data_IF_306166830644
#
_entry.id   IF_306166830644
#
_cell.length_a   1.000
_cell.length_b   1.000
_cell.length_c   1.000
_cell.angle_alpha   90.00
_cell.angle_beta   90.00
_cell.angle_gamma   90.00
#
_symmetry.space_group_name_H-M   'P 1'
#
loop_
_entity.id
_entity.type
_entity.pdbx_description
1 polymer ?
#
# COMPACT_ATOMS: atom_id res chain seq x y z
N UNK A 1 44.02 15.99 -10.39
CA UNK A 1 43.66 15.54 -9.07
C UNK A 1 42.73 16.03 -8.44
N UNK A 2 42.40 17.50 -7.86
CA UNK A 2 41.24 18.11 -7.63
C UNK A 2 39.72 17.62 -8.09
N UNK A 3 39.38 17.89 -9.20
CA UNK A 3 38.45 17.91 -9.74
C UNK A 3 37.91 16.38 -9.34
N UNK A 4 38.48 15.08 -9.63
CA UNK A 4 37.76 13.92 -9.12
C UNK A 4 37.66 13.76 -7.75
N UNK A 5 38.52 13.84 -6.82
CA UNK A 5 37.40 14.11 -5.57
C UNK A 5 36.11 15.39 -5.04
N UNK A 6 35.70 16.50 -6.40
CA UNK A 6 34.69 16.87 -5.83
C UNK A 6 33.21 16.10 -6.55
N UNK A 7 33.40 15.47 -7.97
CA UNK A 7 32.59 14.68 -8.46
C UNK A 7 32.15 13.46 -7.63
N UNK A 8 33.27 13.23 -6.87
CA UNK A 8 33.19 12.18 -5.79
C UNK A 8 31.99 12.27 -4.65
N UNK A 9 32.85 13.30 -3.69
CA UNK A 9 31.62 14.43 -3.00
C UNK A 9 30.60 14.65 -2.73
N UNK A 10 30.26 15.39 -4.49
CA UNK A 10 28.72 15.93 -4.83
C UNK A 10 27.86 14.43 -5.45
N UNK A 11 28.81 13.65 -5.66
CA UNK A 11 28.09 11.89 -5.47
C UNK A 11 27.57 11.56 -4.58
N UNK A 12 28.50 11.39 -3.21
CA UNK A 12 28.01 11.00 -1.76
C UNK A 12 27.17 12.00 -1.29
N UNK A 13 27.17 13.15 -1.42
CA UNK A 13 26.08 14.18 -1.08
C UNK A 13 24.64 13.97 -1.61
N UNK A 14 24.31 14.07 -2.91
CA UNK A 14 23.38 13.19 -3.75
C UNK A 14 22.60 12.48 -3.31
N UNK A 15 23.03 11.39 -2.35
CA UNK A 15 22.90 10.06 -2.36
C UNK A 15 22.27 10.54 -0.76
N UNK A 16 22.76 11.78 0.15
CA UNK A 16 21.80 11.62 1.44
C UNK A 16 20.60 12.80 0.99
N UNK A 17 20.24 12.82 -0.27
CA UNK A 17 19.11 13.97 -0.27
C UNK A 17 18.18 13.24 -1.08
N UNK A 18 18.11 11.89 -1.06
CA UNK A 18 16.40 11.48 -1.15
C UNK A 18 15.67 11.79 0.25
N UNK A 19 15.33 13.22 -0.05
CA UNK A 19 13.77 13.21 1.01
C UNK A 19 12.89 12.13 0.69
N UNK A 20 12.92 11.21 1.40
CA UNK A 20 11.71 10.14 1.80
C UNK A 20 10.43 10.86 2.32
N UNK A 21 9.69 10.86 1.14
CA UNK A 21 8.69 11.16 1.43
C UNK A 21 7.27 9.66 1.52
N UNK A 22 8.33 9.20 2.97
CA UNK A 22 7.85 8.31 3.44
C UNK A 22 7.27 7.84 4.73
N UNK A 23 6.30 7.48 5.32
CA UNK A 23 6.13 7.22 7.03
C UNK A 23 7.94 6.61 7.54
N UNK A 24 8.23 7.64 8.25
CA UNK A 24 9.39 7.02 8.99
C UNK A 24 9.15 6.51 10.08
N UNK A 25 10.07 5.01 10.37
CA UNK A 25 9.50 4.05 11.53
C UNK A 25 9.91 4.79 12.63
N UNK A 26 9.23 4.50 13.59
CA UNK A 26 9.57 5.16 15.42
C UNK A 26 11.00 4.73 15.44
N UNK A 27 11.10 3.55 15.15
CA UNK A 27 13.13 2.90 15.86
C UNK A 27 13.10 2.41 14.12
N UNK A 28 14.51 2.39 13.89
CA UNK A 28 15.07 1.43 12.72
C UNK A 28 17.06 1.16 12.70
N UNK A 29 17.08 -0.30 12.94
CA UNK A 29 18.41 -0.18 13.19
C UNK A 29 18.75 -0.92 12.14
N UNK A 30 19.64 -0.34 11.40
CA UNK A 30 20.54 -1.52 10.11
C UNK A 30 21.62 -2.31 10.94
N UNK A 31 21.45 -3.81 10.12
CA UNK A 31 22.26 -5.13 10.90
C UNK A 31 23.34 -5.40 9.72
N UNK A 32 24.45 -5.99 9.83
CA UNK A 32 25.11 -6.54 8.92
C UNK A 32 24.20 -7.90 7.95
N UNK A 33 25.03 -7.69 6.78
CA UNK A 33 24.41 -8.74 5.78
C UNK A 33 23.42 -8.35 5.10
N UNK A 34 22.90 -9.18 4.13
CA UNK A 34 21.73 -9.07 2.83
C UNK A 34 20.51 -10.07 3.31
N UNK A 35 19.65 -10.33 2.83
CA UNK A 35 18.83 -11.11 3.00
C UNK A 35 18.49 -11.42 1.13
N UNK A 36 18.66 -12.37 0.45
CA UNK A 36 18.31 -12.84 -1.01
C UNK A 36 16.73 -13.35 -1.02
N UNK A 37 15.73 -12.32 -1.40
CA UNK A 37 14.54 -13.17 -1.41
C UNK A 37 14.23 -13.83 -2.81
N UNK A 38 13.57 -14.91 -2.94
CA UNK A 38 13.80 -15.60 -4.87
C UNK A 38 12.64 -15.99 -4.45
N UNK A 39 12.69 -17.08 -5.73
CA UNK A 39 11.15 -17.76 -5.88
C UNK A 39 11.17 -19.01 -5.15
N UNK A 40 11.96 -19.15 -4.58
CA UNK A 40 12.24 -20.07 -3.67
C UNK A 40 11.77 -19.98 -2.44
N UNK A 41 12.24 -18.53 -2.32
CA UNK A 41 11.81 -18.33 -0.81
C UNK A 41 10.55 -18.59 -0.17
N UNK A 42 10.43 -19.20 0.78
CA UNK A 42 8.92 -19.64 1.50
C UNK A 42 8.15 -18.84 1.71
N UNK A 43 6.99 -18.83 1.92
CA UNK A 43 6.33 -18.14 3.03
C UNK A 43 5.25 -18.36 3.65
N UNK A 44 5.32 -18.30 5.19
CA UNK A 44 4.83 -19.22 6.33
C UNK A 44 4.24 -17.71 7.38
N UNK A 45 2.71 -18.14 7.58
CA UNK A 45 1.94 -17.45 8.61
C UNK A 45 1.25 -18.27 9.20
N UNK A 46 0.43 -17.73 10.38
CA UNK A 46 -0.71 -18.20 11.14
C UNK A 46 -1.58 -18.06 10.42
N UNK A 47 -2.72 -19.34 10.23
CA UNK A 47 -3.89 -19.22 9.66
C UNK A 47 -4.83 -17.92 9.26
N UNK A 48 -4.97 -17.49 10.33
CA UNK A 48 -5.58 -16.19 10.28
C UNK A 48 -5.01 -14.75 9.29
N UNK A 49 -3.62 -15.33 9.18
CA UNK A 49 -3.16 -14.41 8.45
C UNK A 49 -2.97 -14.58 7.14
N UNK A 50 -3.69 -15.53 6.35
CA UNK A 50 -3.64 -16.29 4.81
C UNK A 50 -3.86 -14.97 4.15
N UNK A 51 -5.42 -14.19 4.21
CA UNK A 51 -5.31 -13.28 3.22
C UNK A 51 -3.91 -12.24 3.25
N UNK A 52 -3.45 -11.84 4.14
CA UNK A 52 -1.97 -11.43 3.94
C UNK A 52 -0.82 -11.63 3.47
N UNK A 53 -0.67 -12.92 3.29
CA UNK A 53 -0.02 -14.10 2.66
C UNK A 53 -0.18 -13.71 1.49
N UNK A 54 -1.62 -13.86 1.23
CA UNK A 54 -2.08 -14.05 -0.06
C UNK A 54 -1.99 -12.14 -0.72
N UNK A 55 -1.70 -10.99 -0.58
CA UNK A 55 -1.71 -9.78 -0.51
C UNK A 55 -0.46 -9.79 -0.54
N UNK A 56 0.71 -10.01 -0.10
CA UNK A 56 2.31 -10.17 0.03
C UNK A 56 2.33 -10.57 -1.38
N UNK A 57 1.83 -12.08 -1.87
CA UNK A 57 2.08 -12.55 -2.81
C UNK A 57 1.83 -11.99 -4.62
N UNK A 58 0.65 -10.99 -4.03
CA UNK A 58 0.73 -9.89 -5.34
C UNK A 58 1.68 -8.87 -5.62
N UNK A 59 2.73 -9.10 -4.83
CA UNK A 59 3.71 -8.15 -5.34
C UNK A 59 4.97 -8.48 -5.25
N UNK A 60 5.26 -9.59 -4.38
CA UNK A 60 6.64 -10.70 -4.41
C UNK A 60 6.33 -11.84 -4.96
N UNK A 61 6.61 -12.78 -5.98
CA UNK A 61 6.20 -13.78 -6.24
C UNK A 61 7.28 -14.89 -5.96
N UNK A 62 6.80 -14.61 -3.96
CA UNK A 62 7.70 -16.15 -3.35
C UNK A 62 6.61 -17.20 -3.83
N UNK A 63 7.60 -18.31 -3.20
CA UNK A 63 6.90 -19.72 -3.31
C UNK A 63 6.10 -20.55 -2.41
N UNK A 64 4.90 -20.97 -2.34
CA UNK A 64 3.70 -21.52 -1.75
C UNK A 64 4.23 -21.46 -0.13
N UNK A 65 3.06 -21.24 0.88
CA UNK A 65 2.73 -21.87 2.23
C UNK A 65 4.11 -22.69 2.87
N UNK A 66 5.11 -22.72 3.37
CA UNK A 66 5.39 -23.77 4.45
C UNK A 66 4.45 -23.70 5.76
N UNK A 67 3.73 -25.14 6.45
CA UNK A 67 3.54 -24.96 7.71
C UNK A 67 4.33 -25.14 8.51
N UNK A 68 5.55 -24.78 8.28
CA UNK A 68 7.29 -25.03 9.11
C UNK A 68 7.46 -23.31 9.42
N UNK A 69 7.00 -22.66 10.52
CA UNK A 69 7.32 -21.74 10.84
C UNK A 69 9.44 -21.44 11.39
N UNK A 70 9.53 -22.45 11.33
CA UNK A 70 11.30 -22.59 11.54
C UNK A 70 12.12 -22.80 10.40
N UNK A 71 11.26 -22.56 9.52
CA UNK A 71 12.53 -22.44 7.83
C UNK A 71 13.14 -21.56 7.37
N UNK A 72 14.29 -22.02 7.36
CA UNK A 72 15.45 -21.31 6.71
C UNK A 72 14.62 -20.72 5.43
N UNK A 73 15.41 -19.57 5.08
CA UNK A 73 14.98 -19.01 3.50
C UNK A 73 13.20 -18.79 3.87
N UNK A 74 12.95 -18.47 4.71
CA UNK A 74 11.46 -18.04 4.34
C UNK A 74 10.79 -16.60 4.85
N UNK A 75 9.71 -15.90 4.74
CA UNK A 75 9.00 -14.74 5.30
C UNK A 75 8.11 -15.45 6.08
N UNK A 76 8.23 -15.14 7.39
CA UNK A 76 6.96 -14.86 8.31
C UNK A 76 6.64 -14.41 9.10
N UNK A 77 5.15 -14.70 9.01
CA UNK A 77 4.23 -13.55 9.43
C UNK A 77 3.50 -14.12 10.54
N UNK A 78 3.74 -13.66 11.69
CA UNK A 78 2.91 -14.21 13.05
C UNK A 78 2.41 -12.91 13.34
N UNK A 79 1.58 -13.09 14.67
CA UNK A 79 0.83 -12.12 15.94
C UNK A 79 1.55 -12.10 17.08
N UNK A 80 1.63 -11.26 18.03
CA UNK A 80 2.02 -10.96 19.31
C UNK A 80 1.30 -9.43 19.98
N UNK A 81 0.35 -9.97 20.59
CA UNK A 81 -0.80 -9.57 21.20
C UNK A 81 0.08 -8.42 21.89
N UNK A 82 0.64 -8.60 23.03
CA UNK A 82 1.38 -7.88 23.51
C UNK A 82 2.32 -6.21 22.97
N UNK A 83 2.36 -6.06 21.41
CA UNK A 83 2.88 -5.28 20.76
C UNK A 83 2.05 -4.00 20.87
N UNK A 84 0.61 -4.14 21.16
CA UNK A 84 -0.26 -3.33 20.88
C UNK A 84 -0.79 -3.18 19.49
N UNK A 85 -1.97 -2.75 19.42
CA UNK A 85 -2.87 -2.56 18.21
C UNK A 85 -2.25 -1.81 16.78
N UNK A 86 -2.08 -2.41 15.92
CA UNK A 86 -1.26 -1.50 14.54
C UNK A 86 0.27 -1.62 14.86
N UNK A 87 0.78 -1.71 16.25
CA UNK A 87 2.06 -2.02 16.00
C UNK A 87 2.96 -3.11 15.58
N UNK A 88 4.27 -2.90 15.07
CA UNK A 88 5.04 -4.43 14.47
C UNK A 88 6.16 -4.52 14.81
N UNK A 89 7.30 -5.13 14.24
CA UNK A 89 8.39 -5.32 14.35
C UNK A 89 8.68 -6.03 13.08
N UNK A 90 9.87 -5.54 12.42
CA UNK A 90 10.12 -6.21 10.74
C UNK A 90 11.83 -6.56 11.26
N UNK A 91 11.99 -7.95 11.12
CA UNK A 91 13.61 -8.21 11.26
C UNK A 91 13.82 -8.98 9.72
N UNK A 92 14.69 -8.31 9.43
CA UNK A 92 15.11 -8.85 8.36
C UNK A 92 16.58 -9.11 8.33
N UNK A 93 16.82 -10.52 8.18
CA UNK A 93 18.42 -11.77 8.87
C UNK A 93 18.67 -12.16 8.11
N UNK A 94 19.93 -12.82 8.20
CA UNK A 94 20.77 -13.26 6.59
C UNK A 94 20.14 -14.45 6.33
N UNK A 95 19.44 -15.14 7.29
CA UNK A 95 18.39 -16.22 6.53
C UNK A 95 17.23 -16.21 6.70
N UNK A 96 16.50 -15.26 6.94
CA UNK A 96 14.93 -15.11 7.22
C UNK A 96 14.60 -13.32 7.35
N UNK A 97 12.82 -13.40 6.67
CA UNK A 97 12.20 -12.21 7.04
C UNK A 97 11.53 -12.53 8.17
N UNK A 98 11.14 -11.86 9.44
CA UNK A 98 10.06 -11.94 10.14
C UNK A 98 9.47 -10.68 10.67
N UNK A 99 8.31 -10.91 10.13
CA UNK A 99 6.84 -9.69 10.93
C UNK A 99 6.17 -10.35 11.59
N UNK A 100 6.06 -9.71 12.55
CA UNK A 100 5.56 -9.86 13.93
C UNK A 100 4.68 -8.42 14.18
N UNK A 101 2.82 -9.00 14.18
CA UNK A 101 2.18 -8.05 14.30
C UNK A 101 1.56 -7.90 15.84
N UNK A 102 0.97 -6.62 16.47
CA UNK A 102 -0.05 -6.71 17.45
C UNK A 102 -0.97 -7.35 17.35
N UNK A 103 -1.94 -7.17 16.41
CA UNK A 103 -3.03 -7.72 15.36
C UNK A 103 -2.75 -8.11 14.09
N UNK A 104 -3.85 -8.06 13.24
CA UNK A 104 -3.93 -8.15 11.60
C UNK A 104 -3.46 -6.84 11.12
N UNK A 105 -3.74 -6.15 11.46
CA UNK A 105 -3.19 -4.42 11.25
C UNK A 105 -1.86 -4.26 11.50
N UNK A 106 -1.16 -4.51 12.48
CA UNK A 106 0.26 -4.42 12.28
C UNK A 106 0.89 -5.38 11.69
N UNK A 107 0.41 -6.27 11.58
CA UNK A 107 1.13 -7.78 10.47
C UNK A 107 1.08 -6.75 9.04
N UNK A 108 0.03 -6.01 8.89
CA UNK A 108 -0.01 -5.42 7.75
C UNK A 108 0.75 -4.14 7.24
N UNK A 109 1.03 -3.68 8.32
CA UNK A 109 1.71 -2.18 8.16
C UNK A 109 3.45 -2.90 8.23
N UNK A 110 4.47 -4.10 8.77
CA UNK A 110 4.96 -4.85 8.86
C UNK A 110 5.15 -5.36 7.32
N UNK A 111 3.99 -5.82 6.73
CA UNK A 111 4.01 -6.28 5.07
C UNK A 111 4.80 -5.05 3.89
N UNK A 112 3.62 -3.53 4.91
CA UNK A 112 4.24 -2.40 3.91
C UNK A 112 5.53 -2.04 4.20
N UNK A 113 5.91 -1.88 5.67
CA UNK A 113 7.34 -1.56 5.63
C UNK A 113 8.30 -2.63 4.78
N UNK A 114 8.08 -3.75 4.74
CA UNK A 114 9.15 -4.82 4.22
C UNK A 114 8.72 -4.46 2.48
N UNK A 115 7.43 -3.75 1.63
CA UNK A 115 7.41 -3.49 0.55
C UNK A 115 8.52 -2.16 0.17
N UNK A 116 8.53 -1.46 0.93
CA UNK A 116 9.21 0.13 1.28
C UNK A 116 10.59 -0.14 1.19
N UNK A 117 11.27 -1.51 1.62
CA UNK A 117 12.51 -1.66 1.93
C UNK A 117 12.99 -2.28 0.22
N UNK A 118 11.97 -2.86 -0.33
CA UNK A 118 12.42 -3.23 -1.82
C UNK A 118 12.50 -2.27 -2.91
N UNK A 119 12.70 -2.54 -4.07
CA UNK A 119 12.74 -1.60 -5.56
C UNK A 119 11.67 -1.31 -5.74
N UNK A 120 11.45 0.45 -5.82
CA UNK A 120 10.08 1.01 -6.45
C UNK A 120 9.25 0.41 -7.55
N UNK A 121 9.77 -0.82 -8.58
CA UNK A 121 8.97 -1.91 -8.97
C UNK A 121 7.87 -2.54 -8.68
N UNK A 122 8.50 -2.92 -7.14
CA UNK A 122 7.64 -3.51 -6.53
C UNK A 122 6.17 -3.18 -6.77
N UNK A 123 5.68 -1.69 -6.48
CA UNK A 123 4.61 -1.58 -6.66
C UNK A 123 3.54 -1.83 -8.55
N UNK A 124 4.90 -2.38 -9.26
CA UNK A 124 4.04 -2.28 -10.28
C UNK A 124 3.54 -3.47 -10.52
N UNK A 125 3.70 -4.96 -9.32
CA UNK A 125 2.96 -6.49 -9.07
C UNK A 125 4.54 -7.22 -10.07
N UNK A 126 5.46 -6.12 -10.24
CA UNK A 126 6.64 -6.76 -11.30
C UNK A 126 7.95 -6.69 -10.47
N UNK A 127 7.96 -7.05 -9.57
CA UNK A 127 9.14 -7.08 -8.71
C UNK A 127 10.11 -8.34 -9.16
N UNK A 128 11.38 -8.23 -9.68
CA UNK A 128 12.31 -9.05 -10.20
C UNK A 128 12.95 -10.31 -9.00
N UNK A 129 12.39 -11.14 -9.60
CA UNK A 129 13.58 -11.73 -8.41
C UNK A 129 14.80 -12.58 -9.14
N UNK A 130 15.57 -12.61 -8.13
CA UNK A 130 15.49 -12.44 -6.88
C UNK A 130 16.38 -10.60 -6.18
N UNK A 131 15.63 -10.59 -5.24
CA UNK A 131 15.82 -9.21 -4.92
C UNK A 131 16.91 -9.47 -3.56
N UNK A 132 17.74 -8.43 -3.26
CA UNK A 132 18.55 -8.12 -2.05
C UNK A 132 18.01 -7.37 -1.38
N UNK A 133 17.59 -7.42 0.04
CA UNK A 133 17.17 -6.93 1.12
C UNK A 133 18.48 -6.38 2.12
N UNK A 134 18.92 -5.23 2.50
CA UNK A 134 19.77 -4.80 3.34
C UNK A 134 18.95 -5.28 5.15
N UNK A 135 19.93 -6.13 5.76
CA UNK A 135 19.33 -6.93 6.94
C UNK A 135 19.16 -5.41 8.01
N UNK A 136 18.24 -5.56 8.18
CA UNK A 136 17.58 -4.53 9.50
C UNK A 136 16.70 -5.15 10.22
N UNK A 137 15.89 -4.07 11.76
CA UNK A 137 15.68 -4.52 12.44
C UNK A 137 14.43 -2.84 12.54
N UNK A 138 13.22 -3.23 12.08
CA UNK A 138 12.11 -2.42 12.23
C UNK A 138 11.38 -2.49 13.68
N UNK A 139 11.11 -1.42 14.85
CA UNK A 139 9.75 -1.39 15.66
C UNK A 139 9.58 -0.22 15.43
N UNK A 140 7.72 -0.36 15.14
CA UNK A 140 7.18 0.53 14.58
C UNK A 140 5.53 0.71 15.59
N UNK A 141 4.94 1.63 15.95
CA UNK A 141 3.60 1.86 16.31
C UNK A 141 2.93 3.32 15.34
N UNK A 142 1.53 3.11 14.98
CA UNK A 142 1.31 4.36 14.65
C UNK A 142 1.00 5.36 16.07
N UNK A 143 1.50 6.52 15.73
CA UNK A 143 1.06 7.45 16.89
C UNK A 143 -0.37 8.18 16.61
N UNK A 144 -0.75 7.81 16.33
CA UNK A 144 -2.69 8.23 15.86
C UNK A 144 -2.99 6.62 15.22
N UNK A 145 -4.32 6.73 16.28
CA UNK A 145 -5.89 5.26 16.00
C UNK A 145 -6.31 5.66 15.03
N UNK A 146 -6.51 7.15 14.42
CA UNK A 146 -7.45 7.51 13.22
C UNK A 146 -6.49 8.49 12.43
N UNK A 147 -5.94 7.59 11.32
CA UNK A 147 -5.31 8.20 9.77
C UNK A 147 -6.60 8.24 9.04
N UNK A 148 -7.17 9.13 8.54
CA UNK A 148 -8.49 9.53 7.47
C UNK A 148 -7.90 10.13 6.72
N UNK A 149 -8.59 9.78 5.05
CA UNK A 149 -8.34 10.79 3.98
C UNK A 149 -9.59 10.76 2.98
N UNK A 150 -10.39 11.27 2.69
CA UNK A 150 -11.29 11.53 2.17
C UNK A 150 -11.34 11.77 0.25
N UNK A 151 -12.13 10.86 -0.28
CA UNK A 151 -11.97 10.91 -1.66
C UNK A 151 -13.64 11.31 -2.02
N UNK A 152 -13.64 12.34 -3.00
CA UNK A 152 -14.46 12.79 -3.38
C UNK A 152 -14.90 12.03 -4.89
N UNK A 153 -15.70 10.99 -5.08
CA UNK A 153 -15.92 10.35 -6.44
C UNK A 153 -17.36 10.62 -6.88
N UNK A 154 -18.22 11.86 -6.13
CA UNK A 154 -19.75 11.95 -6.65
C UNK A 154 -19.14 13.10 -7.72
N UNK A 155 -18.40 14.49 -7.13
CA UNK A 155 -17.92 15.18 -8.48
C UNK A 155 -17.00 14.86 -9.58
N UNK A 156 -15.88 14.31 -8.97
CA UNK A 156 -14.93 13.84 -9.74
C UNK A 156 -14.54 11.48 -10.39
N UNK A 157 -15.68 11.33 -10.81
CA UNK A 157 -15.28 10.09 -10.96
C UNK A 157 -14.00 9.73 -11.29
N UNK A 158 -13.23 8.45 -11.23
CA UNK A 158 -12.16 8.11 -11.73
C UNK A 158 -11.94 6.45 -11.72
N UNK A 159 -13.17 5.80 -11.58
CA UNK A 159 -13.17 4.37 -12.41
C UNK A 159 -12.92 4.20 -10.65
N UNK A 160 -13.59 2.75 -11.06
CA UNK A 160 -13.32 1.69 -10.04
C UNK A 160 -11.69 1.57 -10.03
N UNK A 161 -10.90 1.01 -10.96
CA UNK A 161 -9.10 0.97 -11.30
C UNK A 161 -8.64 2.20 -10.10
N UNK A 162 -8.87 3.38 -10.39
CA UNK A 162 -8.97 4.71 -9.63
C UNK A 162 -8.88 4.74 -8.27
N UNK A 163 -10.26 4.19 -8.22
CA UNK A 163 -9.95 3.84 -6.53
C UNK A 163 -9.53 2.87 -6.19
N UNK A 164 -8.98 1.77 -5.95
CA UNK A 164 -8.32 0.81 -5.67
C UNK A 164 -6.87 1.43 -5.62
N UNK A 165 -6.50 2.01 -6.79
CA UNK A 165 -4.80 2.64 -6.60
C UNK A 165 -4.80 3.40 -5.42
N UNK A 166 -5.63 4.28 -5.64
CA UNK A 166 -6.14 5.05 -4.45
C UNK A 166 -5.84 4.95 -3.24
N UNK A 167 -6.45 3.88 -2.54
CA UNK A 167 -6.06 2.58 -1.78
C UNK A 167 -5.03 1.97 -1.09
N UNK A 168 -4.51 1.70 -2.57
CA UNK A 168 -2.95 1.18 -2.37
C UNK A 168 -1.80 2.31 -1.76
N UNK A 169 -2.42 3.46 -2.32
CA UNK A 169 -1.43 4.64 -2.32
C UNK A 169 -2.22 4.77 -0.34
N UNK A 170 -3.00 4.71 0.03
CA UNK A 170 -3.31 5.22 1.12
C UNK A 170 -2.82 4.40 2.00
N UNK A 171 -2.69 2.73 1.80
CA UNK A 171 -1.73 1.55 2.38
C UNK A 171 -0.36 1.62 2.44
N UNK A 172 0.29 2.53 1.32
CA UNK A 172 1.25 2.78 1.44
C UNK A 172 1.74 3.84 2.38
N UNK A 173 0.83 5.11 2.87
CA UNK A 173 1.08 5.90 3.48
C UNK A 173 0.67 5.31 5.11
N UNK A 174 0.30 4.65 5.49
CA UNK A 174 0.05 3.97 6.19
C UNK A 174 -1.68 4.36 6.76
N UNK A 175 -2.07 4.72 6.06
CA UNK A 175 -3.53 5.36 6.07
C UNK A 175 -5.05 4.01 6.35
N UNK A 176 -5.74 4.28 7.00
CA UNK A 176 -6.36 3.13 7.75
C UNK A 176 -7.68 3.56 8.04
N UNK A 177 -8.02 4.62 7.26
CA UNK A 177 -9.85 5.32 7.02
C UNK A 177 -9.80 6.11 5.70
N UNK A 178 -10.85 4.89 4.67
CA UNK A 178 -10.96 5.67 3.84
C UNK A 178 -12.43 6.34 3.85
N UNK A 179 -13.03 7.91 4.02
CA UNK A 179 -14.03 8.21 3.80
C UNK A 179 -14.47 8.52 2.03
N UNK A 180 -15.05 7.55 1.50
CA UNK A 180 -15.67 7.66 0.29
C UNK A 180 -17.03 8.58 0.45
N UNK A 181 -16.79 9.86 -0.44
CA UNK A 181 -17.92 10.72 -0.74
C UNK A 181 -19.03 10.22 -2.25
N UNK A 182 -19.66 9.25 -1.52
CA UNK A 182 -20.20 9.03 -2.94
C UNK A 182 -21.68 9.38 -3.75
N UNK A 183 -22.15 10.64 -2.94
CA UNK A 183 -23.56 11.24 -3.34
C UNK A 183 -23.17 12.76 -3.01
N UNK A 184 -23.55 13.96 -4.06
CA UNK A 184 -23.44 14.93 -4.05
C UNK A 184 -24.26 15.59 -5.16
N UNK A 185 -24.42 17.11 -5.36
CA UNK A 185 -25.38 17.89 -6.23
C UNK A 185 -24.57 17.00 -7.77
N UNK A 186 -23.75 16.87 -8.08
CA UNK A 186 -23.19 16.57 -9.25
C UNK A 186 -23.01 15.29 -9.42
N UNK A 187 -23.34 14.25 -8.55
CA UNK A 187 -23.26 12.97 -9.07
C UNK A 187 -24.00 11.71 -7.63
N UNK A 188 -24.04 10.70 -8.23
CA UNK A 188 -24.73 9.86 -7.39
C UNK A 188 -23.82 8.87 -7.93
N UNK A 189 -23.46 8.10 -6.99
CA UNK A 189 -22.33 6.80 -6.99
C UNK A 189 -22.66 5.60 -6.53
N UNK A 190 -23.25 5.13 -5.71
CA UNK A 190 -23.88 4.17 -5.05
C UNK A 190 -25.34 3.26 -5.53
N UNK A 191 -25.17 2.41 -5.56
CA UNK A 191 -26.37 1.80 -6.10
C UNK A 191 -27.69 1.00 -4.98
N UNK A 192 -28.32 2.08 -5.23
CA UNK A 192 -29.80 1.44 -4.27
C UNK A 192 -30.82 1.15 -5.08
N UNK A 193 -30.90 -0.36 -4.42
CA UNK A 193 -31.54 -1.27 -5.58
C UNK A 193 -33.58 -1.09 -5.46
N UNK A 194 -33.80 -0.76 -4.10
CA UNK A 194 -34.85 -0.14 -4.21
C UNK A 194 -34.87 1.55 -5.27
N UNK A 195 -34.26 2.23 -5.04
CA UNK A 195 -34.52 3.44 -5.78
C UNK A 195 -33.54 3.45 -7.12
N UNK A 196 -33.43 2.70 -8.40
CA UNK A 196 -32.41 2.92 -9.10
C UNK A 196 -32.66 3.75 -9.85
N UNK A 197 -34.00 4.91 -10.11
CA UNK A 197 -33.42 6.26 -10.28
C UNK A 197 -32.03 6.93 -9.75
N UNK A 198 -31.70 6.92 -8.58
CA UNK A 198 -30.72 7.68 -8.13
C UNK A 198 -29.53 7.37 -9.18
N UNK A 199 -29.03 6.49 -9.58
CA UNK A 199 -27.87 5.67 -10.71
C UNK A 199 -27.92 5.73 -11.85
N UNK A 200 -29.54 5.66 -12.19
CA UNK A 200 -29.56 5.54 -13.50
C UNK A 200 -29.59 7.13 -14.20
N UNK A 201 -30.19 8.41 -13.45
CA UNK A 201 -30.30 9.60 -13.49
C UNK A 201 -29.37 10.14 -13.17
N UNK A 202 -29.39 10.09 -11.64
CA UNK A 202 -28.11 10.72 -10.93
C UNK A 202 -26.86 10.55 -10.92
N UNK A 203 -26.16 9.50 -12.09
CA UNK A 203 -25.12 8.80 -11.68
C UNK A 203 -24.44 9.98 -12.93
N UNK A 204 -25.31 10.56 -13.83
CA UNK A 204 -24.76 11.05 -15.04
C UNK A 204 -24.36 12.80 -14.75
N UNK A 205 -23.61 12.96 -15.40
CA UNK A 205 -23.27 14.84 -15.14
C UNK A 205 -22.91 14.90 -16.77
N UNK A 206 -23.20 16.46 -17.13
CA UNK A 206 -22.84 17.03 -18.59
C UNK A 206 -23.66 16.30 -19.66
N UNK A 207 -23.61 16.72 -20.92
CA UNK A 207 -24.22 16.83 -22.15
C UNK A 207 -25.08 17.81 -22.04
N UNK A 208 -26.15 16.74 -21.98
CA UNK A 208 -27.69 17.35 -22.34
C UNK A 208 -28.64 17.62 -20.57
N UNK A 209 -27.49 17.34 -19.55
CA UNK A 209 -28.07 17.83 -18.26
C UNK A 209 -28.21 19.25 -17.91
N UNK A 210 -29.43 19.32 -17.61
CA UNK A 210 -29.71 20.44 -17.33
C UNK A 210 -29.00 21.23 -15.92
N UNK A 211 -28.15 20.29 -15.40
CA UNK A 211 -27.58 20.88 -13.68
C UNK A 211 -26.28 21.23 -14.31
N UNK A 212 -25.89 22.53 -14.05
CA UNK A 212 -24.81 22.96 -14.46
C UNK A 212 -23.37 22.81 -12.90
N UNK A 213 -22.81 22.81 -13.26
CA UNK A 213 -21.02 21.94 -12.64
C UNK A 213 -21.30 23.49 -11.99
N UNK A 214 -21.19 23.22 -10.85
CA UNK A 214 -20.86 24.45 -9.82
C UNK A 214 -19.79 24.67 -9.45
N UNK A 215 -18.82 23.50 -9.53
CA UNK A 215 -17.48 23.73 -9.68
C UNK A 215 -16.90 23.56 -10.77
N UNK A 216 -16.42 25.08 -11.83
CA UNK A 216 -15.49 24.84 -13.03
C UNK A 216 -14.90 23.75 -14.33
N UNK A 217 -15.10 22.80 -13.48
CA UNK A 217 -14.65 21.53 -14.81
C UNK A 217 -15.16 21.80 -15.36
N UNK A 218 -14.63 21.84 -16.82
CA UNK A 218 -15.19 21.95 -18.02
C UNK A 218 -15.29 20.48 -18.69
N UNK A 219 -16.33 19.91 -18.65
CA UNK A 219 -17.24 18.77 -18.80
C UNK A 219 -16.07 18.23 -20.10
N UNK A 220 -14.67 17.80 -20.74
CA UNK A 220 -14.49 16.93 -21.41
C UNK A 220 -15.15 15.92 -21.68
N UNK A 221 -15.82 15.35 -22.79
CA UNK A 221 -16.51 14.04 -23.35
C UNK A 221 -16.88 12.75 -22.51
N UNK A 222 -15.25 12.93 -22.04
CA UNK A 222 -15.04 11.65 -20.91
C UNK A 222 -15.84 11.23 -19.73
N UNK A 223 -17.25 12.43 -19.53
CA UNK A 223 -18.01 11.86 -17.99
C UNK A 223 -19.27 11.10 -18.95
N UNK A 224 -19.24 10.64 -20.31
CA UNK A 224 -20.56 10.21 -20.47
C UNK A 224 -20.49 8.33 -20.53
N UNK A 225 -19.66 7.91 -19.81
CA UNK A 225 -19.51 6.15 -19.03
C UNK A 225 -20.43 6.26 -18.12
N UNK A 226 -21.72 5.59 -18.48
CA UNK A 226 -22.30 4.84 -17.50
C UNK A 226 -21.63 3.87 -16.79
N UNK A 227 -20.95 4.43 -15.26
CA UNK A 227 -20.49 3.63 -14.39
C UNK A 227 -21.46 3.03 -13.40
N UNK A 228 -21.89 2.03 -14.20
CA UNK A 228 -23.14 1.04 -12.58
C UNK A 228 -21.60 0.47 -11.71
N UNK A 229 -22.08 0.77 -10.47
CA UNK A 229 -21.22 -0.08 -10.00
C UNK A 229 -21.80 -0.99 -9.45
N UNK A 230 -21.51 -2.12 -10.10
CA UNK A 230 -22.08 -3.60 -9.82
C UNK A 230 -21.22 -3.69 -8.75
N UNK A 231 -22.38 -4.46 -7.66
CA UNK A 231 -22.27 -4.36 -5.79
C UNK A 231 -20.91 -6.29 -6.43
#
# INVERSE_FOLDING_TARGET
MKLRYLASILGALCSLLHAHAQPLPARQTTLPGTYRISVGTQLSYETPLAPLADYLREYINVGKASDSMSADDAIVLTTDPTLGREAYTLAVKPQRIEITGGDYGGVFNGIQALLRLLPPKVYAKACPLPVEVACTRIDDAPRFAYRGMMLDVARTWIGVDGVKRYIDLLSYHGINKLHLHLSDDEGWRIEIRSHPELTEIGGFRGGDSPVRPVYGTRNTAASTHRTKCAG
#
